data_IF_986826540578
#
_entry.id   IF_986826540578
#
_cell.length_a   1.000
_cell.length_b   1.000
_cell.length_c   1.000
_cell.angle_alpha   90.00
_cell.angle_beta   90.00
_cell.angle_gamma   90.00
#
_symmetry.space_group_name_H-M   'P 1'
#
loop_
_entity.id
_entity.type
_entity.pdbx_description
1 polymer ?
#
# COMPACT_ATOMS: atom_id res chain seq x y z
N UNK A 1 -40.54 -14.92 -28.75
CA UNK A 1 -39.92 -14.22 -29.61
C UNK A 1 -41.11 -13.26 -30.44
N UNK A 2 -42.13 -13.99 -30.92
CA UNK A 2 -43.17 -13.15 -31.53
C UNK A 2 -44.00 -12.22 -30.88
N UNK A 3 -43.91 -12.59 -29.28
CA UNK A 3 -44.50 -11.18 -29.02
C UNK A 3 -43.93 -9.80 -28.77
N UNK A 4 -42.62 -9.81 -28.55
CA UNK A 4 -41.80 -8.73 -28.67
C UNK A 4 -41.47 -8.09 -29.94
N UNK A 5 -41.60 -8.93 -31.15
CA UNK A 5 -41.68 -8.03 -32.36
C UNK A 5 -42.55 -7.32 -32.51
N UNK A 6 -43.89 -7.69 -31.96
CA UNK A 6 -45.44 -7.09 -31.48
C UNK A 6 -45.32 -6.12 -30.99
N UNK A 7 -44.88 -6.11 -29.91
CA UNK A 7 -44.86 -5.05 -28.99
C UNK A 7 -43.87 -3.54 -29.76
N UNK A 8 -42.38 -4.16 -30.01
CA UNK A 8 -41.79 -3.07 -30.93
C UNK A 8 -42.50 -3.08 -31.93
N UNK A 9 -43.34 -3.07 -33.12
CA UNK A 9 -43.62 -2.66 -33.88
C UNK A 9 -45.27 -1.53 -33.52
N UNK A 10 -45.62 -1.90 -32.81
CA UNK A 10 -46.99 -0.97 -32.27
C UNK A 10 -46.06 0.16 -31.75
N UNK A 11 -45.27 0.07 -30.84
CA UNK A 11 -44.30 1.11 -29.87
C UNK A 11 -43.57 2.39 -31.26
N UNK A 12 -42.90 1.65 -32.31
CA UNK A 12 -42.78 2.29 -33.51
C UNK A 12 -43.75 3.26 -34.47
N UNK A 13 -45.05 2.15 -34.66
CA UNK A 13 -46.20 3.14 -34.87
C UNK A 13 -46.87 4.50 -34.30
N UNK A 14 -46.38 3.71 -32.88
CA UNK A 14 -47.37 4.93 -32.06
C UNK A 14 -46.15 6.44 -31.97
N UNK A 15 -44.84 6.21 -31.85
CA UNK A 15 -43.85 7.50 -31.57
C UNK A 15 -43.67 8.11 -33.45
N UNK A 16 -44.24 7.42 -34.53
CA UNK A 16 -44.63 8.35 -35.59
C UNK A 16 -45.64 9.14 -35.28
N UNK A 17 -46.51 9.11 -34.38
CA UNK A 17 -47.92 9.83 -34.37
C UNK A 17 -47.40 11.14 -33.23
N UNK A 18 -46.28 11.00 -31.80
CA UNK A 18 -46.14 12.13 -31.56
C UNK A 18 -44.83 12.48 -31.70
N UNK A 19 -44.49 13.21 -32.43
CA UNK A 19 -43.38 13.83 -32.80
C UNK A 19 -41.90 14.42 -31.36
N UNK A 20 -42.95 15.03 -30.80
CA UNK A 20 -42.34 16.13 -29.53
C UNK A 20 -42.13 15.15 -28.67
N UNK A 21 -43.15 13.25 -28.50
CA UNK A 21 -42.59 12.69 -27.56
C UNK A 21 -41.22 11.41 -27.64
N UNK A 22 -40.88 11.53 -28.94
CA UNK A 22 -39.85 10.98 -29.60
C UNK A 22 -38.61 11.37 -29.30
N UNK A 23 -38.78 13.27 -29.05
CA UNK A 23 -37.82 14.01 -28.45
C UNK A 23 -37.36 13.92 -27.34
N UNK A 24 -38.31 13.93 -26.38
CA UNK A 24 -38.45 13.87 -24.99
C UNK A 24 -38.14 12.31 -24.45
N UNK A 25 -38.31 11.29 -25.32
CA UNK A 25 -37.81 10.21 -24.99
C UNK A 25 -36.14 9.87 -25.57
N UNK A 26 -36.03 10.08 -26.71
CA UNK A 26 -34.33 10.79 -26.82
C UNK A 26 -33.69 11.14 -25.50
N UNK A 27 -33.84 12.47 -25.27
CA UNK A 27 -33.14 13.21 -23.96
C UNK A 27 -33.31 12.65 -22.51
N UNK A 28 -34.08 11.60 -22.83
CA UNK A 28 -34.47 10.95 -21.35
C UNK A 28 -33.60 9.55 -21.43
N UNK A 29 -33.39 8.77 -22.56
CA UNK A 29 -32.35 7.95 -22.53
C UNK A 29 -31.10 8.45 -22.77
N UNK A 30 -30.57 9.84 -23.54
CA UNK A 30 -29.58 10.45 -23.47
C UNK A 30 -28.99 11.30 -21.62
N UNK A 31 -30.35 11.07 -21.18
CA UNK A 31 -30.03 12.32 -19.85
C UNK A 31 -29.66 10.92 -18.89
N UNK A 32 -30.65 9.62 -19.18
CA UNK A 32 -30.30 8.67 -18.34
C UNK A 32 -28.90 7.73 -18.53
N UNK A 33 -28.46 7.69 -20.14
CA UNK A 33 -26.95 7.39 -20.26
C UNK A 33 -25.70 8.08 -20.11
N UNK A 34 -25.95 9.21 -20.09
CA UNK A 34 -25.12 10.28 -19.93
C UNK A 34 -25.44 10.45 -18.18
N UNK A 35 -26.40 9.98 -17.57
CA UNK A 35 -25.79 10.18 -15.52
C UNK A 35 -25.33 9.09 -15.53
N UNK A 36 -25.97 7.66 -16.10
CA UNK A 36 -24.95 6.33 -16.15
C UNK A 36 -23.42 6.42 -16.18
N UNK A 37 -23.31 6.89 -17.15
CA UNK A 37 -21.85 7.21 -17.53
C UNK A 37 -20.78 8.92 -17.05
N UNK A 38 -21.67 9.64 -16.04
CA UNK A 38 -21.51 10.00 -14.97
C UNK A 38 -21.07 9.51 -13.74
N UNK A 39 -21.79 8.84 -13.56
CA UNK A 39 -22.37 7.87 -12.03
C UNK A 39 -20.90 6.76 -12.44
N UNK A 40 -20.90 6.43 -13.18
CA UNK A 40 -19.39 5.31 -13.50
C UNK A 40 -17.81 5.95 -13.26
N UNK A 41 -17.85 7.77 -13.83
CA UNK A 41 -16.89 8.44 -13.07
C UNK A 41 -16.71 8.81 -12.65
N UNK A 42 -17.80 8.89 -11.06
CA UNK A 42 -17.14 9.05 -9.15
C UNK A 42 -17.59 7.66 -9.12
N UNK A 43 -17.06 7.04 -9.72
CA UNK A 43 -16.17 5.77 -8.49
C UNK A 43 -15.75 6.08 -7.44
N UNK A 44 -16.12 5.72 -5.93
CA UNK A 44 -15.16 6.87 -4.86
C UNK A 44 -14.27 5.51 -5.33
N UNK A 45 -12.90 6.27 -4.50
CA UNK A 45 -12.03 5.03 -4.65
C UNK A 45 -12.05 4.20 -3.64
N UNK A 46 -11.75 3.19 -4.15
CA UNK A 46 -11.98 2.04 -3.54
C UNK A 46 -11.20 0.86 -3.58
N UNK A 47 -11.13 0.57 -1.82
CA UNK A 47 -10.17 -0.52 -1.32
C UNK A 47 -10.24 -1.78 -2.42
N UNK A 48 -9.38 -2.63 -3.16
CA UNK A 48 -9.61 -3.61 -3.47
C UNK A 48 -9.90 -4.71 -2.44
N UNK A 49 -10.81 -5.54 -3.01
CA UNK A 49 -11.29 -6.71 -2.46
C UNK A 49 -10.20 -7.71 -2.45
N UNK A 50 -10.43 -8.85 -2.31
CA UNK A 50 -9.52 -9.96 -2.13
C UNK A 50 -9.66 -11.09 -3.40
N UNK A 51 -11.23 -10.52 -4.26
CA UNK A 51 -11.28 -10.99 -5.62
C UNK A 51 -10.44 -10.54 -6.65
N UNK A 52 -10.22 -8.95 -6.07
CA UNK A 52 -9.45 -8.07 -6.76
C UNK A 52 -8.33 -8.50 -7.09
N UNK A 53 -7.77 -8.37 -5.34
CA UNK A 53 -6.22 -8.67 -5.52
C UNK A 53 -5.89 -9.97 -5.74
N UNK A 54 -6.23 -11.09 -5.77
CA UNK A 54 -6.16 -12.02 -6.86
C UNK A 54 -6.25 -12.33 -7.81
N UNK A 55 -6.79 -11.20 -8.42
CA UNK A 55 -6.96 -11.10 -10.03
C UNK A 55 -6.08 -9.91 -10.04
N UNK A 56 -4.83 -9.20 -9.77
CA UNK A 56 -4.06 -8.35 -10.31
C UNK A 56 -2.69 -9.43 -9.97
N UNK A 57 -2.78 -10.50 -8.79
CA UNK A 57 -1.46 -11.17 -8.76
C UNK A 57 -1.17 -12.24 -9.41
N UNK A 58 -2.60 -12.82 -10.38
CA UNK A 58 -2.57 -13.59 -11.05
C UNK A 58 -2.04 -12.77 -12.55
N UNK A 59 -2.37 -11.65 -13.12
CA UNK A 59 -2.13 -10.80 -14.00
C UNK A 59 -0.95 -10.61 -13.73
N UNK A 60 0.20 -10.12 -12.88
CA UNK A 60 1.42 -10.00 -12.46
C UNK A 60 1.62 -8.51 -12.36
N UNK A 61 1.00 -8.10 -12.49
CA UNK A 61 1.07 -6.35 -12.32
C UNK A 61 1.13 -5.84 -10.65
N UNK A 62 0.92 -6.75 -9.80
CA UNK A 62 0.62 -6.33 -8.56
C UNK A 62 1.50 -7.95 -8.03
N UNK A 63 2.77 -7.41 -7.56
CA UNK A 63 3.57 -8.32 -7.17
C UNK A 63 3.91 -8.47 -5.45
N UNK A 64 3.81 -9.86 -4.62
CA UNK A 64 4.22 -10.15 -3.54
C UNK A 64 4.79 -11.15 -3.87
N UNK A 65 6.23 -11.15 -2.98
CA UNK A 65 7.38 -12.28 -3.56
C UNK A 65 7.78 -12.48 -2.08
N UNK A 66 8.42 -13.23 -1.58
CA UNK A 66 7.49 -14.98 -1.44
C UNK A 66 6.08 -14.57 -1.30
N UNK A 67 4.93 -15.30 -1.87
CA UNK A 67 3.52 -15.20 -1.66
C UNK A 67 3.20 -17.05 -1.46
N UNK A 68 3.82 -17.21 -0.12
CA UNK A 68 4.02 -18.57 -0.04
C UNK A 68 2.33 -19.71 0.36
N UNK A 69 1.43 -19.10 1.04
CA UNK A 69 0.39 -19.29 1.51
C UNK A 69 -0.73 -17.95 1.25
N UNK A 70 -1.21 -18.15 0.27
CA UNK A 70 -2.29 -17.22 -0.40
C UNK A 70 -3.36 -17.36 0.44
N UNK A 71 -3.93 -18.85 0.59
CA UNK A 71 -5.08 -18.22 1.21
C UNK A 71 -5.18 -18.45 2.64
N UNK A 72 -3.66 -17.90 3.49
CA UNK A 72 -3.58 -16.97 4.94
C UNK A 72 -3.57 -15.89 4.38
N UNK A 73 -2.67 -15.32 3.45
CA UNK A 73 -2.09 -13.76 3.27
C UNK A 73 -3.05 -12.95 2.75
N UNK A 74 -3.36 -13.17 1.65
CA UNK A 74 -4.87 -12.72 1.15
C UNK A 74 -6.00 -12.46 2.25
N UNK A 75 -6.64 -11.59 2.15
CA UNK A 75 -7.81 -11.25 3.85
C UNK A 75 -8.56 -10.28 2.15
N UNK A 76 -10.12 -10.23 3.30
CA UNK A 76 -10.70 -10.04 2.26
C UNK A 76 -10.86 -8.37 2.03
N UNK A 77 -9.88 -7.55 2.40
CA UNK A 77 -9.81 -6.34 1.58
C UNK A 77 -8.22 -5.74 1.91
N UNK A 78 -7.17 -6.73 2.41
CA UNK A 78 -5.89 -6.37 2.60
C UNK A 78 -5.00 -7.47 2.26
N UNK A 79 -3.36 -7.74 2.09
CA UNK A 79 -2.93 -8.85 2.01
C UNK A 79 -1.98 -8.91 2.88
N UNK A 80 -1.51 -9.61 4.03
CA UNK A 80 -0.88 -10.02 5.21
C UNK A 80 0.49 -10.05 4.84
N UNK A 81 1.62 -9.43 5.63
CA UNK A 81 3.45 -10.22 5.14
C UNK A 81 3.47 -10.11 6.67
N UNK A 82 4.83 -10.79 6.13
CA UNK A 82 5.50 -11.89 6.98
C UNK A 82 6.58 -10.57 7.58
N UNK A 83 7.38 -10.55 8.69
CA UNK A 83 8.00 -10.41 9.51
C UNK A 83 9.86 -10.85 8.89
N UNK A 84 10.54 -10.30 8.24
CA UNK A 84 11.62 -10.65 7.85
C UNK A 84 12.78 -10.97 9.06
N UNK A 85 14.14 -10.96 8.98
CA UNK A 85 14.85 -11.65 9.70
C UNK A 85 15.93 -10.41 10.38
N UNK A 86 16.09 -9.22 9.56
CA UNK A 86 16.71 -8.36 10.00
C UNK A 86 16.23 -7.35 10.36
N UNK A 87 17.02 -6.29 11.56
CA UNK A 87 16.74 -5.56 12.10
C UNK A 87 17.40 -4.39 12.22
N UNK A 88 17.22 -3.23 12.68
CA UNK A 88 18.57 -1.80 12.67
C UNK A 88 17.34 -1.24 14.09
N UNK A 89 18.99 -1.30 14.94
CA UNK A 89 18.40 -1.15 16.57
C UNK A 89 18.99 0.42 16.65
N UNK A 90 18.35 1.37 17.22
CA UNK A 90 19.20 2.61 17.87
C UNK A 90 19.38 2.25 19.53
N UNK A 91 20.59 2.66 19.27
CA UNK A 91 21.57 2.10 20.62
C UNK A 91 21.84 3.57 21.13
N UNK A 92 21.22 3.36 22.41
CA UNK A 92 21.54 4.65 23.75
C UNK A 92 22.87 5.31 23.73
N UNK A 93 23.12 6.30 22.97
CA UNK A 93 24.58 7.29 22.93
C UNK A 93 24.33 8.30 23.83
N UNK A 94 25.68 8.57 23.92
CA UNK A 94 26.12 10.26 24.58
C UNK A 94 25.37 11.22 24.01
N UNK A 95 25.59 11.17 22.49
CA UNK A 95 24.88 12.33 21.50
C UNK A 95 24.35 13.52 22.16
N UNK A 96 24.23 14.36 21.97
CA UNK A 96 23.21 15.51 22.43
C UNK A 96 21.86 15.88 21.51
N UNK A 97 22.29 15.33 20.00
CA UNK A 97 20.74 15.82 19.30
C UNK A 97 21.42 14.77 17.78
N UNK A 98 20.87 14.48 17.14
CA UNK A 98 20.61 13.55 15.64
C UNK A 98 20.35 14.85 14.75
N UNK A 99 21.58 15.14 14.27
CA UNK A 99 20.93 15.95 12.83
C UNK A 99 20.78 15.50 11.35
N UNK A 100 19.75 15.24 11.06
CA UNK A 100 18.87 14.77 10.10
C UNK A 100 19.90 14.83 8.36
N UNK A 101 20.27 15.86 8.44
CA UNK A 101 21.45 16.38 7.34
C UNK A 101 22.28 15.48 7.27
N UNK A 102 22.77 15.04 8.46
CA UNK A 102 24.11 14.38 8.56
C UNK A 102 24.37 12.80 8.68
N UNK A 103 24.12 12.20 7.65
CA UNK A 103 23.99 10.54 6.96
C UNK A 103 24.69 10.15 8.04
N UNK A 104 26.82 10.52 8.25
CA UNK A 104 27.51 9.97 9.03
C UNK A 104 27.16 9.97 10.45
N UNK A 105 26.29 10.53 10.90
CA UNK A 105 25.73 10.53 12.17
C UNK A 105 24.89 9.58 12.31
N UNK A 106 23.72 9.46 11.38
CA UNK A 106 22.98 8.32 11.26
C UNK A 106 23.81 6.87 12.13
N UNK A 107 24.32 6.62 11.22
CA UNK A 107 24.90 5.15 10.89
C UNK A 107 26.01 4.73 12.42
N UNK A 108 26.22 6.08 12.98
CA UNK A 108 27.18 5.51 14.49
C UNK A 108 26.08 4.73 15.50
N UNK A 109 24.80 5.51 15.20
CA UNK A 109 24.22 5.11 16.59
C UNK A 109 22.95 3.70 16.14
N UNK A 110 23.32 3.06 15.03
CA UNK A 110 22.44 1.80 14.58
C UNK A 110 22.64 0.78 14.21
N UNK A 111 23.06 -0.73 15.28
CA UNK A 111 23.34 -1.90 15.16
C UNK A 111 22.22 -2.56 14.35
N UNK A 112 23.25 -3.44 13.25
CA UNK A 112 21.83 -4.45 12.72
C UNK A 112 22.32 -5.74 13.26
N UNK A 113 20.91 -5.90 13.58
CA UNK A 113 20.90 -7.26 14.26
C UNK A 113 19.95 -8.30 13.09
N UNK A 114 20.76 -9.46 12.81
CA UNK A 114 20.26 -10.64 12.36
C UNK A 114 19.65 -11.44 13.25
N UNK A 115 18.20 -12.30 13.16
CA UNK A 115 17.50 -13.08 13.73
C UNK A 115 17.87 -14.71 13.07
N UNK A 116 18.45 -15.43 13.73
CA UNK A 116 18.86 -16.61 13.10
C UNK A 116 17.27 -17.61 12.99
N UNK A 117 17.42 -18.64 12.17
CA UNK A 117 16.09 -19.71 12.36
C UNK A 117 16.01 -20.49 13.88
N UNK A 118 14.79 -19.85 14.17
CA UNK A 118 14.39 -20.72 15.26
C UNK A 118 14.25 -19.80 16.19
N UNK A 119 15.36 -18.71 16.06
CA UNK A 119 15.78 -17.53 17.15
C UNK A 119 14.49 -16.26 17.19
N UNK A 120 13.68 -15.43 18.11
CA UNK A 120 12.99 -14.25 18.32
C UNK A 120 13.78 -13.57 18.41
N UNK A 121 13.03 -12.04 17.84
CA UNK A 121 13.42 -10.47 18.13
C UNK A 121 12.83 -10.28 19.29
N UNK A 122 13.38 -9.64 20.67
CA UNK A 122 12.50 -9.21 21.66
C UNK A 122 12.76 -7.95 21.27
N UNK A 123 11.06 -7.35 21.37
CA UNK A 123 11.33 -5.98 21.16
C UNK A 123 10.77 -5.15 22.84
N UNK A 124 11.78 -4.57 23.49
CA UNK A 124 11.50 -4.29 24.82
C UNK A 124 10.72 -2.58 25.26
N UNK A 125 9.47 -2.96 26.30
CA UNK A 125 8.84 -1.80 26.27
C UNK A 125 10.14 -0.23 26.26
N UNK A 126 9.30 0.66 24.90
CA UNK A 126 10.13 1.59 24.88
C UNK A 126 10.83 1.74 23.71
N UNK A 127 11.55 0.46 23.10
CA UNK A 127 12.45 0.58 21.98
C UNK A 127 11.45 0.78 20.67
N UNK A 128 12.50 0.82 20.10
CA UNK A 128 11.91 1.49 18.56
C UNK A 128 13.25 1.02 17.62
N UNK A 129 12.65 0.18 16.52
CA UNK A 129 13.33 -0.27 16.23
C UNK A 129 12.85 -0.41 14.29
N UNK A 130 13.83 -0.66 13.39
CA UNK A 130 13.48 -0.73 12.05
C UNK A 130 13.62 -2.14 11.55
N UNK A 131 12.67 -2.67 11.39
CA UNK A 131 12.32 -4.15 10.69
C UNK A 131 11.76 -4.47 9.17
N UNK A 132 11.76 -5.19 8.94
CA UNK A 132 11.93 -5.26 7.67
C UNK A 132 10.48 -6.15 7.16
N UNK A 133 9.53 -6.20 6.10
CA UNK A 133 8.52 -7.47 5.52
C UNK A 133 9.64 -8.83 4.85
N UNK A 134 9.16 -10.16 4.90
CA UNK A 134 10.04 -11.02 4.48
C UNK A 134 9.61 -10.76 2.65
N UNK A 135 8.44 -10.17 2.13
CA UNK A 135 8.15 -10.22 1.26
C UNK A 135 8.63 -8.61 0.55
N UNK A 136 9.10 -8.41 -0.90
CA UNK A 136 9.63 -7.62 -1.69
C UNK A 136 7.70 -7.70 -2.30
N UNK A 137 7.80 -6.18 -2.58
CA UNK A 137 6.48 -6.15 -3.14
C UNK A 137 7.11 -5.05 -4.31
N UNK A 138 6.07 -4.93 -5.32
CA UNK A 138 5.89 -4.45 -6.55
C UNK A 138 4.72 -3.20 -6.63
N UNK A 139 4.27 -2.60 -6.81
CA UNK A 139 3.16 -1.84 -6.66
C UNK A 139 2.62 -1.22 -8.06
N UNK A 140 1.58 -1.08 -8.67
CA UNK A 140 1.75 -0.85 -9.93
C UNK A 140 1.05 0.75 -10.17
N UNK A 141 1.26 1.41 -11.02
CA UNK A 141 1.64 3.13 -10.94
C UNK A 141 -0.16 3.30 -11.22
N UNK A 142 -0.99 2.32 -11.10
CA UNK A 142 -2.59 2.70 -11.02
C UNK A 142 -3.32 2.27 -9.07
N UNK A 143 -2.40 1.98 -8.66
CA UNK A 143 -2.65 1.68 -7.35
C UNK A 143 -1.86 2.19 -6.34
N UNK A 144 -2.32 2.52 -5.30
CA UNK A 144 -1.66 3.30 -3.88
C UNK A 144 -1.84 2.22 -3.05
N UNK A 145 -0.78 1.55 -2.27
CA UNK A 145 -1.22 1.10 -1.18
C UNK A 145 -0.48 1.35 0.54
N UNK A 146 -1.16 1.34 1.45
CA UNK A 146 -0.80 1.48 3.07
C UNK A 146 -0.90 0.37 3.76
N UNK A 147 0.23 0.75 4.68
CA UNK A 147 0.82 -0.05 5.68
C UNK A 147 -0.45 -0.10 6.84
N UNK A 148 -0.95 -1.29 7.21
CA UNK A 148 -1.20 -1.00 8.04
C UNK A 148 -0.90 -2.40 9.58
N UNK A 149 -0.92 -1.92 10.92
CA UNK A 149 -0.99 -2.90 11.58
C UNK A 149 -1.73 -4.24 11.92
N UNK A 150 -1.48 -5.24 12.24
CA UNK A 150 -2.16 -6.26 12.58
C UNK A 150 -2.96 -5.73 13.77
N UNK A 151 -4.68 -6.10 14.29
CA UNK A 151 -5.06 -5.92 15.40
C UNK A 151 -4.51 -6.62 16.55
N UNK A 152 -3.98 -8.10 16.05
CA UNK A 152 -3.63 -9.14 17.28
C UNK A 152 -2.14 -8.32 17.80
N UNK A 153 -1.68 -7.42 17.39
CA UNK A 153 -0.29 -7.08 17.50
C UNK A 153 -0.49 -5.35 18.29
N UNK A 154 -1.87 -4.90 17.49
CA UNK A 154 -1.91 -3.86 18.24
C UNK A 154 -2.24 -3.79 19.63
N UNK A 155 -2.98 -5.02 19.97
CA UNK A 155 -3.46 -5.21 21.56
C UNK A 155 -2.31 -5.77 22.38
N UNK A 156 -1.33 -6.51 21.91
CA UNK A 156 0.47 -6.37 22.56
C UNK A 156 0.81 -5.12 22.90
N UNK A 157 0.41 -3.98 22.51
CA UNK A 157 0.54 -2.81 22.16
C UNK A 157 1.88 -2.58 20.94
N UNK A 158 2.05 -3.49 20.09
CA UNK A 158 2.88 -3.51 19.53
C UNK A 158 2.70 -2.64 17.92
N UNK A 159 3.27 -1.46 17.90
CA UNK A 159 3.22 -0.44 16.59
C UNK A 159 4.27 -1.17 15.53
N UNK A 160 3.49 -0.80 14.25
CA UNK A 160 4.37 -1.94 13.64
C UNK A 160 4.88 -0.89 12.05
N UNK A 161 4.32 0.46 12.32
CA UNK A 161 4.75 1.84 11.44
C UNK A 161 4.08 2.83 12.13
N UNK A 162 4.81 3.76 12.30
CA UNK A 162 4.78 4.70 13.17
C UNK A 162 3.83 5.76 12.57
N UNK A 163 4.43 6.99 11.07
CA UNK A 163 4.10 7.74 10.87
C UNK A 163 3.78 7.60 9.08
N UNK A 164 4.55 6.50 8.27
CA UNK A 164 4.45 6.56 6.62
C UNK A 164 4.43 5.26 6.45
N UNK A 165 2.75 5.29 6.52
CA UNK A 165 2.15 4.06 6.36
C UNK A 165 1.65 4.19 4.59
N UNK A 166 2.27 5.24 3.95
CA UNK A 166 1.77 5.12 2.03
C UNK A 166 2.88 4.68 1.41
N UNK A 167 3.13 3.12 0.70
CA UNK A 167 3.22 3.19 -0.38
C UNK A 167 2.85 3.68 -1.65
N UNK A 168 4.01 4.37 -2.08
CA UNK A 168 3.33 5.21 -3.55
C UNK A 168 3.23 4.22 -5.04
N UNK A 169 2.75 4.67 -5.80
CA UNK A 169 3.09 4.28 -7.06
C UNK A 169 3.75 3.65 -8.06
N UNK A 170 4.50 2.67 -8.11
CA UNK A 170 5.66 2.33 -8.49
C UNK A 170 6.63 1.99 -7.73
N UNK A 171 6.33 1.91 -6.29
CA UNK A 171 7.48 1.15 -5.38
C UNK A 171 7.69 0.03 -5.45
N UNK A 172 9.10 -0.54 -5.44
CA UNK A 172 9.57 -1.57 -5.67
C UNK A 172 10.48 -2.42 -4.29
N UNK A 173 10.54 -3.41 -3.79
CA UNK A 173 11.25 -3.54 -2.64
C UNK A 173 10.46 -4.24 -1.57
N UNK A 174 11.16 -4.55 -0.63
CA UNK A 174 10.60 -4.89 0.76
C UNK A 174 10.40 -3.43 1.40
N UNK A 175 9.66 -3.98 2.75
CA UNK A 175 9.20 -2.45 3.07
C UNK A 175 9.68 -2.41 4.46
N UNK A 176 10.30 -1.61 4.98
CA UNK A 176 10.68 -1.12 5.95
C UNK A 176 9.57 -0.42 7.00
N UNK A 177 9.65 -1.28 8.14
CA UNK A 177 8.64 -1.29 9.32
C UNK A 177 9.39 -0.39 10.63
N UNK A 178 8.76 0.57 10.83
CA UNK A 178 8.84 0.80 12.28
C UNK A 178 8.13 0.56 13.56
N UNK A 179 8.83 -0.20 13.95
CA UNK A 179 8.16 -1.29 14.93
C UNK A 179 8.61 -0.62 16.39
N UNK A 180 7.41 -0.30 17.34
CA UNK A 180 7.79 -0.12 18.21
C UNK A 180 7.10 -0.57 19.42
N UNK A 181 7.08 -1.11 20.88
CA UNK A 181 7.07 -1.24 22.02
C UNK A 181 5.74 -0.64 23.26
N UNK A 182 4.65 0.17 23.10
CA UNK A 182 3.93 0.91 23.85
C UNK A 182 3.71 0.67 25.32
N UNK A 183 3.53 -0.93 25.08
CA UNK A 183 3.15 -1.90 26.43
C UNK A 183 4.22 -1.85 27.30
N UNK A 184 3.97 -2.51 28.69
CA UNK A 184 4.77 -2.31 29.77
C UNK A 184 5.67 -3.87 29.90
N UNK A 185 5.20 -4.78 28.67
CA UNK A 185 6.14 -6.20 28.75
C UNK A 185 6.77 -6.60 27.46
N UNK A 186 8.14 -6.93 27.35
CA UNK A 186 8.65 -7.46 26.10
C UNK A 186 7.79 -8.64 25.57
N UNK A 187 7.84 -7.85 24.06
CA UNK A 187 7.60 -8.83 23.07
C UNK A 187 8.18 -9.67 22.03
N UNK A 188 8.04 -11.31 22.23
CA UNK A 188 8.72 -11.58 21.10
C UNK A 188 8.28 -11.98 19.71
N UNK A 189 9.16 -11.29 18.56
CA UNK A 189 8.52 -11.55 17.65
C UNK A 189 9.08 -12.53 16.98
N UNK A 190 8.72 -13.86 16.24
CA UNK A 190 9.46 -14.44 15.22
C UNK A 190 9.79 -14.35 14.14
N UNK A 191 10.75 -14.01 13.32
CA UNK A 191 10.56 -14.03 11.88
C UNK A 191 9.93 -14.89 11.12
N UNK A 192 9.39 -14.36 9.74
CA UNK A 192 7.97 -15.33 9.06
C UNK A 192 6.85 -15.25 9.78
N UNK A 193 6.56 -14.72 10.75
CA UNK A 193 5.27 -14.09 11.73
C UNK A 193 4.18 -13.27 10.72
N UNK A 194 3.29 -12.93 10.30
CA UNK A 194 2.24 -12.17 10.20
C UNK A 194 2.23 -11.08 10.82
N UNK A 195 2.73 -9.86 10.17
CA UNK A 195 3.02 -8.52 11.38
C UNK A 195 2.69 -7.43 10.32
N UNK A 196 2.36 -7.29 9.46
CA UNK A 196 1.67 -6.32 8.90
C UNK A 196 0.51 -6.85 7.74
N UNK A 197 0.02 -5.56 7.51
CA UNK A 197 -1.08 -5.92 6.54
C UNK A 197 -0.93 -4.76 5.16
N UNK A 198 -1.07 -5.09 3.78
CA UNK A 198 -1.38 -4.06 2.73
C UNK A 198 -2.83 -3.93 2.20
N UNK A 199 -3.39 -2.52 2.39
CA UNK A 199 -4.28 -2.60 1.86
C UNK A 199 -4.40 -1.57 0.57
N UNK A 200 -5.24 -1.64 -0.39
CA UNK A 200 -4.76 -1.16 -2.04
C UNK A 200 -5.72 -0.80 -2.18
N UNK A 201 -5.75 0.52 -2.64
CA UNK A 201 -6.68 1.95 -3.57
C UNK A 201 -6.52 2.35 -4.81
N UNK A 202 -7.25 2.30 -5.80
CA UNK A 202 -6.80 2.72 -6.88
C UNK A 202 -7.25 3.79 -7.26
N UNK A 203 -5.98 4.89 -8.13
CA UNK A 203 -6.16 5.94 -8.35
C UNK A 203 -7.29 6.32 -9.29
N UNK A 204 -7.19 8.06 -9.47
CA UNK A 204 -8.46 8.23 -10.31
C UNK A 204 -7.32 8.50 -11.47
N UNK A 205 -6.58 8.00 -11.68
CA UNK A 205 -5.83 7.55 -13.28
C UNK A 205 -4.70 7.34 -12.58
N UNK A 206 -3.25 6.23 -13.56
CA UNK A 206 -1.91 5.76 -13.30
C UNK A 206 -1.65 7.28 -13.13
N UNK A 207 0.03 7.07 -11.91
CA UNK A 207 0.12 8.01 -11.73
C UNK A 207 1.06 8.46 -12.95
N UNK A 208 1.47 9.88 -13.07
CA UNK A 208 2.38 9.96 -14.63
C UNK A 208 3.49 10.08 -14.25
N UNK A 209 3.88 10.11 -13.42
CA UNK A 209 5.44 9.56 -12.43
C UNK A 209 5.90 9.16 -11.45
N UNK A 210 5.64 7.94 -11.37
CA UNK A 210 5.71 6.73 -10.46
C UNK A 210 6.73 7.21 -9.50
N UNK A 211 6.96 6.38 -8.54
CA UNK A 211 8.27 6.45 -7.39
C UNK A 211 9.16 5.15 -8.73
N UNK A 212 10.64 5.58 -8.17
CA UNK A 212 11.24 5.40 -9.13
C UNK A 212 12.92 6.12 -9.09
N UNK A 213 13.66 5.57 -10.15
CA UNK A 213 14.55 6.22 -10.45
C UNK A 213 14.24 7.47 -11.30
N UNK A 214 13.31 7.83 -12.37
CA UNK A 214 13.21 9.34 -12.72
C UNK A 214 13.02 10.17 -11.61
N UNK A 215 12.54 9.87 -10.80
CA UNK A 215 12.03 10.76 -9.83
C UNK A 215 13.10 11.04 -8.48
N UNK A 216 14.73 10.54 -8.59
CA UNK A 216 15.32 10.22 -7.69
C UNK A 216 14.37 9.56 -6.10
N UNK A 217 13.65 8.70 -6.56
CA UNK A 217 13.06 7.82 -4.78
C UNK A 217 14.24 7.17 -4.25
N UNK A 218 14.25 7.46 -2.95
CA UNK A 218 15.54 7.03 -2.10
C UNK A 218 15.51 5.53 -1.92
N UNK A 219 14.26 4.83 -1.72
CA UNK A 219 14.37 3.34 -0.75
C UNK A 219 13.64 2.32 -2.30
N UNK A 220 13.48 2.74 -3.85
CA UNK A 220 13.61 1.88 -4.38
C UNK A 220 14.56 0.46 -4.72
N UNK A 221 13.98 -0.75 -4.70
CA UNK A 221 14.65 -1.87 -4.96
C UNK A 221 15.32 -2.20 -3.61
N UNK A 222 15.09 -1.93 -2.39
CA UNK A 222 14.98 -1.93 -0.56
C UNK A 222 15.38 -3.11 -0.69
N UNK A 223 16.55 -3.94 0.23
CA UNK A 223 16.47 -4.78 0.75
C UNK A 223 17.00 -4.94 2.29
N UNK A 224 16.17 -5.64 3.12
CA UNK A 224 16.31 -5.18 4.38
C UNK A 224 15.98 -4.02 4.69
N UNK A 225 16.09 -3.75 6.04
CA UNK A 225 15.64 -2.44 6.68
C UNK A 225 16.58 -1.52 6.31
N UNK A 226 16.18 0.28 6.11
CA UNK A 226 17.64 1.16 5.58
C UNK A 226 16.90 2.32 6.86
N UNK A 227 18.34 2.71 6.98
CA UNK A 227 17.84 3.90 8.15
C UNK A 227 17.48 4.88 6.91
N UNK A 228 17.10 6.30 8.07
CA UNK A 228 16.75 7.48 7.28
C UNK A 228 17.82 7.92 6.07
N UNK A 229 17.44 8.52 5.00
CA UNK A 229 17.89 9.13 3.57
C UNK A 229 17.68 10.70 3.59
N UNK A 230 17.29 11.19 4.52
CA UNK A 230 16.61 12.63 4.46
C UNK A 230 17.79 13.65 4.04
N UNK A 231 19.19 12.72 4.69
CA UNK A 231 20.41 14.21 4.14
C UNK A 231 20.67 13.93 2.15
N UNK A 232 19.86 13.14 1.63
CA UNK A 232 19.72 13.18 0.27
C UNK A 232 18.52 14.10 -0.18
N UNK A 233 17.92 14.58 0.65
CA UNK A 233 17.05 15.21 0.34
C UNK A 233 17.60 16.99 -0.51
N UNK A 234 17.27 17.13 -2.00
CA UNK A 234 17.40 18.58 -2.22
C UNK A 234 17.60 19.79 -1.86
N UNK A 235 17.02 20.24 -0.55
CA UNK A 235 17.30 21.13 0.13
C UNK A 235 18.48 20.74 1.31
N UNK A 236 18.76 19.41 1.21
CA UNK A 236 20.03 19.59 2.24
C UNK A 236 21.23 19.60 1.34
N UNK A 237 21.30 19.40 0.13
CA UNK A 237 22.66 19.34 -0.95
C UNK A 237 22.65 20.42 -1.11
N UNK A 238 22.25 21.68 -0.90
CA UNK A 238 22.60 22.96 -1.31
C UNK A 238 23.38 23.81 -0.19
N UNK A 239 23.28 22.77 0.69
CA UNK A 239 24.45 23.80 2.33
C UNK A 239 26.29 23.84 2.13
N UNK A 240 26.26 23.47 0.98
CA UNK A 240 28.14 23.57 0.77
C UNK A 240 28.02 25.65 0.32
N UNK A 241 27.77 26.34 1.54
CA UNK A 241 28.73 27.18 1.19
C UNK A 241 28.92 28.14 2.74
#
# INVERSE_FOLDING_TARGET
>A
MLLFQIISIHYQSWLLKYPFLRVVLVLVEEALTGSFYLFRRAVPHMILSDTDLLKRLEEGDLVIDPLDDIDMQVQPASIDLRLGAEFLEFQRTNISCIHPNREDEVSKYIRETVVEEGDEFILHPGDFVLGTTAERVEIPPDLVAHVEGRSSLGRLAVVVHATAGLCDPGYQGQITLELSNLGSAPVALTPGMRISQLTFTELTSPAARPYGEERGSKYQNQKGPQASKIGNDPEFSKTER
#
